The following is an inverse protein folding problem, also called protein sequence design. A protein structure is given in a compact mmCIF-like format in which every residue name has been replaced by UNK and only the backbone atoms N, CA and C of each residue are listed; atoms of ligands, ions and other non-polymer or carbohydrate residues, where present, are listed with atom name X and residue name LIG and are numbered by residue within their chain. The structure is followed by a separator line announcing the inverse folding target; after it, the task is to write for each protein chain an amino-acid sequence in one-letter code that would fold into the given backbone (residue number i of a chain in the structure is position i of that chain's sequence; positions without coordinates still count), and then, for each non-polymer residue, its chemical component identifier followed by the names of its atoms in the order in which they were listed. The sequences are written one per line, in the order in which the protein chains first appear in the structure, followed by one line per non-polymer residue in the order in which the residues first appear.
data_IF_370956955957
#
_entry.id   IF_370956955957
#
_cell.length_a   1.000
_cell.length_b   1.000
_cell.length_c   1.000
_cell.angle_alpha   90.00
_cell.angle_beta   90.00
_cell.angle_gamma   90.00
#
_symmetry.space_group_name_H-M   'P 1'
#
loop_
_entity.id
_entity.type
_entity.pdbx_description
1 polymer ?
#
# COMPACT_ATOMS: atom_id res chain seq x y z
N UNK A 1 3.82 -3.15 -28.09
CA UNK A 1 4.66 -3.35 -27.77
C UNK A 1 5.55 -1.60 -27.56
N UNK A 2 5.25 -1.04 -26.68
CA UNK A 2 5.15 0.46 -26.31
C UNK A 2 6.99 0.99 -26.85
N UNK A 3 6.85 2.09 -27.78
CA UNK A 3 8.19 2.27 -27.74
C UNK A 3 8.71 2.78 -26.85
N UNK A 4 9.94 2.79 -26.21
CA UNK A 4 10.89 3.27 -25.53
C UNK A 4 10.84 4.81 -26.05
N UNK A 5 10.38 5.87 -24.82
CA UNK A 5 10.51 7.08 -24.84
C UNK A 5 12.06 7.41 -24.59
N UNK A 6 12.94 8.68 -25.40
CA UNK A 6 13.89 8.91 -24.33
C UNK A 6 13.70 9.51 -22.92
N UNK A 7 12.91 9.97 -22.52
CA UNK A 7 12.58 10.41 -21.39
C UNK A 7 11.37 9.30 -20.78
N UNK A 8 10.91 9.11 -19.65
CA UNK A 8 9.89 8.45 -19.03
C UNK A 8 9.54 9.42 -17.85
N UNK A 9 8.86 9.84 -16.89
CA UNK A 9 8.59 10.09 -15.65
C UNK A 9 7.62 9.52 -15.14
N UNK A 10 7.77 8.64 -14.18
CA UNK A 10 7.05 7.64 -13.23
C UNK A 10 6.80 8.56 -11.77
N UNK A 11 5.82 9.27 -11.85
CA UNK A 11 5.25 10.01 -10.56
C UNK A 11 3.98 9.07 -10.17
N UNK A 12 4.42 8.64 -8.81
CA UNK A 12 3.30 8.24 -7.51
C UNK A 12 4.27 7.66 -6.61
N UNK A 13 2.93 7.20 -5.32
CA UNK A 13 3.67 6.06 -4.34
C UNK A 13 3.03 4.93 -4.41
N UNK A 14 2.72 4.25 -5.61
CA UNK A 14 2.13 3.05 -5.61
C UNK A 14 3.66 2.60 -6.28
N UNK A 15 3.99 1.73 -5.59
CA UNK A 15 5.34 1.36 -6.08
C UNK A 15 4.85 -0.64 -6.78
N UNK A 16 3.74 -0.86 -6.49
CA UNK A 16 3.62 -2.22 -7.33
C UNK A 16 3.78 -1.60 -9.03
N UNK A 17 2.77 -0.45 -9.65
CA UNK A 17 2.94 0.32 -10.70
C UNK A 17 4.21 0.54 -11.18
N UNK A 18 5.00 1.64 -9.97
CA UNK A 18 6.41 1.63 -10.60
C UNK A 18 7.46 0.41 -10.72
N UNK A 19 7.16 -0.89 -9.98
CA UNK A 19 8.39 -1.59 -10.33
C UNK A 19 7.44 -2.48 -11.98
N UNK A 20 6.50 -2.85 -12.45
CA UNK A 20 5.62 -3.33 -12.88
C UNK A 20 6.28 -2.68 -14.40
N UNK A 21 6.18 -1.28 -14.50
CA UNK A 21 7.00 -0.46 -15.65
C UNK A 21 8.10 -0.13 -15.97
N UNK A 22 8.80 -0.24 -14.75
CA UNK A 22 10.30 -0.22 -14.94
C UNK A 22 10.83 -1.65 -15.51
N UNK A 23 10.01 -2.88 -15.23
CA UNK A 23 10.08 -4.04 -15.28
C UNK A 23 10.15 -4.30 -16.92
N UNK A 24 8.77 -3.80 -17.27
CA UNK A 24 8.73 -3.71 -18.88
C UNK A 24 9.78 -2.62 -19.96
N UNK A 25 9.59 -1.42 -19.28
CA UNK A 25 10.83 -0.76 -19.89
C UNK A 25 12.04 -1.60 -19.93
N UNK A 26 12.63 -2.15 -18.69
CA UNK A 26 14.03 -3.23 -19.20
C UNK A 26 13.63 -4.29 -19.76
N UNK A 27 12.71 -4.98 -19.78
CA UNK A 27 12.68 -6.35 -21.14
C UNK A 27 12.66 -5.58 -22.04
N UNK A 28 12.26 -4.44 -22.47
CA UNK A 28 12.28 -3.86 -23.72
C UNK A 28 13.81 -3.44 -24.11
N UNK A 29 14.33 -3.34 -23.58
CA UNK A 29 16.09 -3.24 -23.60
C UNK A 29 16.49 -4.85 -24.28
N UNK A 30 15.59 -5.97 -24.58
CA UNK A 30 16.27 -7.15 -24.87
C UNK A 30 16.27 -8.46 -24.58
N UNK A 31 17.54 -8.91 -24.27
CA UNK A 31 17.55 -10.11 -23.51
C UNK A 31 18.16 -9.17 -22.09
N UNK A 32 17.48 -10.20 -21.09
CA UNK A 32 17.94 -9.77 -19.60
C UNK A 32 19.10 -9.78 -19.27
N UNK A 33 20.50 -10.63 -19.82
CA UNK A 33 21.83 -10.24 -19.10
C UNK A 33 22.12 -8.78 -19.66
N UNK A 34 21.67 -8.80 -21.09
CA UNK A 34 22.40 -7.52 -21.92
C UNK A 34 21.39 -6.39 -21.12
N UNK A 35 19.70 -6.29 -20.70
CA UNK A 35 19.30 -4.94 -20.76
C UNK A 35 20.28 -5.03 -18.69
N UNK A 36 20.66 -6.02 -18.10
CA UNK A 36 21.66 -5.95 -16.46
C UNK A 36 22.90 -4.84 -17.15
N UNK A 37 23.25 -4.81 -18.18
CA UNK A 37 24.69 -4.23 -18.16
C UNK A 37 24.18 -3.12 -19.01
N UNK A 38 22.87 -2.68 -19.51
CA UNK A 38 23.33 -1.51 -19.79
C UNK A 38 22.40 -0.62 -19.39
N UNK A 39 21.36 -1.03 -17.97
CA UNK A 39 20.94 -0.37 -17.22
C UNK A 39 22.25 0.37 -15.61
N UNK A 40 22.14 1.53 -16.18
CA UNK A 40 22.58 2.47 -14.44
C UNK A 40 21.56 2.72 -13.66
N UNK A 41 21.46 2.55 -12.45
CA UNK A 41 21.03 2.99 -11.31
C UNK A 41 21.74 3.89 -10.45
N UNK A 42 20.95 5.32 -10.23
CA UNK A 42 21.79 6.77 -10.17
C UNK A 42 21.02 7.01 -8.49
N UNK A 43 20.97 6.96 -7.74
CA UNK A 43 20.43 7.62 -6.28
C UNK A 43 20.43 9.35 -6.17
N UNK A 44 19.84 9.63 -6.22
CA UNK A 44 19.21 11.03 -5.86
C UNK A 44 20.49 11.95 -4.95
N UNK A 45 20.34 11.60 -3.80
CA UNK A 45 21.35 12.02 -2.59
C UNK A 45 22.85 11.91 -3.30
N UNK A 46 23.28 11.42 -4.10
CA UNK A 46 24.98 10.94 -5.34
C UNK A 46 24.83 12.02 -6.39
N UNK A 47 23.48 12.50 -6.70
CA UNK A 47 23.34 12.61 -7.79
C UNK A 47 24.18 13.92 -8.33
N UNK A 48 24.86 14.24 -9.72
CA UNK A 48 25.18 15.72 -10.07
C UNK A 48 24.48 15.71 -11.44
N UNK A 49 24.37 16.71 -11.85
CA UNK A 49 23.77 16.60 -13.59
C UNK A 49 25.12 16.37 -14.31
N UNK A 50 26.24 16.91 -14.29
CA UNK A 50 27.38 16.27 -15.10
C UNK A 50 27.54 14.67 -15.23
N UNK A 51 27.16 14.11 -13.82
CA UNK A 51 27.32 12.80 -14.21
C UNK A 51 26.18 12.08 -14.70
N UNK A 52 24.86 12.96 -14.19
CA UNK A 52 23.60 11.91 -15.34
C UNK A 52 23.74 12.57 -16.65
N UNK A 53 24.65 13.41 -16.92
CA UNK A 53 24.59 13.92 -18.42
C UNK A 53 25.83 12.77 -19.46
N UNK A 54 27.15 12.39 -18.18
CA UNK A 54 28.19 11.38 -18.73
C UNK A 54 27.25 10.16 -18.87
N UNK A 55 26.02 9.57 -17.74
CA UNK A 55 26.02 8.25 -17.72
C UNK A 55 24.45 8.36 -18.97
N UNK A 56 23.86 9.16 -19.55
CA UNK A 56 23.05 9.85 -20.64
C UNK A 56 23.78 9.27 -22.01
N UNK A 57 24.96 10.11 -21.91
CA UNK A 57 25.74 9.81 -23.17
C UNK A 57 27.04 8.84 -23.55
N UNK A 58 26.89 7.71 -22.42
CA UNK A 58 27.12 6.27 -22.60
C UNK A 58 26.67 5.47 -23.93
N UNK A 59 27.61 5.22 -24.48
CA UNK A 59 27.17 4.05 -26.02
C UNK A 59 26.51 3.05 -25.60
N UNK A 60 25.38 2.13 -25.12
CA UNK A 60 24.72 0.96 -24.90
C UNK A 60 26.20 -0.42 -25.54
N UNK A 61 26.31 -1.06 -24.68
CA UNK A 61 26.80 -2.20 -24.41
C UNK A 61 26.63 -3.37 -25.81
N UNK A 62 26.41 -3.59 -27.05
CA UNK A 62 25.57 -4.75 -27.64
C UNK A 62 24.28 -4.67 -27.76
N UNK A 63 23.57 -3.67 -27.72
CA UNK A 63 22.29 -3.13 -27.04
C UNK A 63 21.90 -1.69 -27.81
N UNK A 64 20.70 -1.34 -28.18
CA UNK A 64 20.27 -0.43 -28.93
C UNK A 64 20.08 1.29 -28.40
N UNK A 65 19.67 0.71 -26.69
CA UNK A 65 20.02 1.65 -25.79
C UNK A 65 20.63 1.39 -24.48
N UNK A 66 21.19 2.22 -24.01
CA UNK A 66 20.91 2.31 -22.07
C UNK A 66 19.80 2.58 -21.81
N UNK A 67 19.60 2.03 -20.32
CA UNK A 67 18.88 2.51 -19.21
C UNK A 67 19.31 3.51 -17.92
N UNK A 68 19.25 4.68 -18.10
CA UNK A 68 19.58 5.60 -16.69
C UNK A 68 18.15 5.47 -15.85
N UNK A 69 18.58 4.90 -14.77
CA UNK A 69 17.04 5.09 -13.40
C UNK A 69 17.46 6.02 -12.99
N UNK A 70 17.10 6.90 -12.43
CA UNK A 70 17.09 7.85 -11.56
C UNK A 70 15.49 7.46 -10.34
N UNK A 71 16.57 6.90 -9.43
CA UNK A 71 15.62 7.07 -8.36
C UNK A 71 15.67 8.32 -7.27
N UNK A 72 14.01 8.22 -6.71
CA UNK A 72 13.89 9.39 -5.56
C UNK A 72 14.05 11.06 -6.31
N UNK A 73 13.69 10.99 -7.78
CA UNK A 73 13.68 12.34 -8.28
C UNK A 73 13.17 13.59 -7.73
N UNK A 74 12.29 13.44 -7.02
CA UNK A 74 11.96 14.50 -6.41
C UNK A 74 12.81 15.14 -5.63
N UNK A 75 13.53 15.04 -5.01
CA UNK A 75 14.64 15.14 -3.92
C UNK A 75 15.55 15.76 -4.49
N UNK A 76 16.19 15.91 -5.65
CA UNK A 76 16.71 16.58 -6.68
C UNK A 76 16.32 17.48 -7.30
N UNK A 77 15.06 17.13 -7.81
CA UNK A 77 14.34 18.58 -8.45
C UNK A 77 13.54 19.71 -7.59
N UNK A 78 13.32 19.09 -6.50
CA UNK A 78 13.30 20.32 -5.47
C UNK A 78 14.47 20.91 -5.22
N UNK A 79 15.85 20.94 -5.08
CA UNK A 79 16.79 21.33 -4.51
C UNK A 79 17.22 22.57 -5.47
N UNK A 80 17.59 21.85 -6.83
CA UNK A 80 18.05 22.49 -8.45
C UNK A 80 17.25 24.24 -8.13
N UNK A 81 18.12 25.32 -8.29
CA UNK A 81 18.20 26.52 -8.42
C UNK A 81 17.71 26.71 -9.99
N UNK A 82 17.21 27.75 -10.73
CA UNK A 82 17.37 28.48 -11.58
C UNK A 82 18.15 27.82 -12.65
N UNK A 83 19.47 28.15 -12.50
CA UNK A 83 20.36 27.67 -13.44
C UNK A 83 20.60 26.41 -13.10
N UNK A 84 20.24 25.80 -12.59
CA UNK A 84 20.65 24.32 -12.71
C UNK A 84 19.26 23.54 -13.03
N UNK A 85 17.79 24.18 -13.68
CA UNK A 85 16.69 23.69 -13.56
C UNK A 85 17.04 23.56 -15.37
N UNK A 86 17.57 24.73 -15.48
CA UNK A 86 17.97 25.28 -16.98
C UNK A 86 19.21 24.16 -17.72
N UNK A 87 20.05 23.62 -17.31
CA UNK A 87 21.16 22.84 -17.53
C UNK A 87 20.62 21.43 -17.65
N UNK A 88 19.86 21.38 -16.53
CA UNK A 88 18.82 19.83 -16.30
C UNK A 88 17.86 19.88 -17.74
N UNK A 89 17.16 21.19 -17.95
CA UNK A 89 16.18 21.16 -19.55
C UNK A 89 17.55 20.72 -20.62
N UNK A 90 18.27 21.34 -20.77
CA UNK A 90 19.26 21.42 -21.51
C UNK A 90 19.62 19.65 -21.73
N UNK A 91 19.96 18.80 -20.97
CA UNK A 91 20.62 17.89 -20.82
C UNK A 91 19.12 16.77 -21.79
N UNK A 92 18.18 17.23 -20.93
CA UNK A 92 16.89 16.57 -21.15
C UNK A 92 16.28 16.73 -22.71
N UNK A 93 16.86 18.06 -23.51
CA UNK A 93 16.41 17.89 -24.59
C UNK A 93 17.29 17.34 -25.61
N UNK A 94 18.67 17.15 -25.06
CA UNK A 94 19.87 16.85 -25.87
C UNK A 94 20.11 14.99 -25.77
N UNK A 95 19.07 14.38 -25.64
CA UNK A 95 19.05 13.08 -25.09
C UNK A 95 19.77 12.50 -26.57
N UNK A 96 20.32 11.29 -26.58
CA UNK A 96 20.38 10.54 -27.66
C UNK A 96 19.09 9.65 -27.64
N UNK A 97 19.00 9.02 -28.98
CA UNK A 97 18.10 8.13 -29.66
C UNK A 97 18.70 6.61 -28.83
N UNK A 98 19.76 6.66 -28.50
CA UNK A 98 20.23 5.27 -27.88
C UNK A 98 20.13 5.59 -26.04
N UNK A 99 19.56 6.49 -25.57
CA UNK A 99 19.42 6.61 -24.39
C UNK A 99 17.90 6.48 -23.66
N UNK A 100 17.86 6.05 -22.68
CA UNK A 100 16.02 6.02 -22.33
C UNK A 100 16.45 6.66 -20.90
N UNK A 101 16.05 7.47 -20.81
CA UNK A 101 15.92 8.30 -19.13
C UNK A 101 14.95 8.05 -18.21
N UNK A 102 15.13 7.53 -16.68
CA UNK A 102 14.17 7.52 -15.98
C UNK A 102 14.21 7.73 -15.20
N UNK A 103 12.81 9.13 -14.53
CA UNK A 103 13.07 9.73 -13.37
C UNK A 103 11.52 9.44 -12.98
N UNK A 104 11.71 8.42 -11.67
CA UNK A 104 10.88 7.55 -10.48
C UNK A 104 10.67 9.25 -9.92
N UNK A 105 9.83 9.75 -9.74
CA UNK A 105 9.20 10.94 -8.79
C UNK A 105 7.93 10.45 -7.70
N UNK A 106 8.76 10.47 -6.50
CA UNK A 106 7.72 9.86 -5.29
C UNK A 106 6.81 11.52 -4.91
N UNK A 107 5.81 10.76 -5.73
CA UNK A 107 4.49 12.07 -4.71
C UNK A 107 3.25 11.58 -4.40
N UNK A 108 2.15 11.45 -3.55
CA UNK A 108 1.30 11.29 -3.18
C UNK A 108 0.26 12.07 -3.62
N UNK A 109 -1.15 11.06 -4.08
CA UNK A 109 -2.39 12.13 -4.31
C UNK A 109 -3.42 12.52 -3.38
N UNK A 110 -4.16 13.48 -3.00
CA UNK A 110 -4.55 13.86 -1.93
C UNK A 110 -6.02 14.45 -2.58
N UNK A 111 -6.83 14.54 -1.87
CA UNK A 111 -8.44 14.67 -2.75
C UNK A 111 -8.78 15.60 -2.05
N UNK A 112 -9.32 17.03 -2.28
CA UNK A 112 -10.03 18.24 -1.93
C UNK A 112 -10.79 18.65 -2.85
N UNK A 113 -12.11 18.79 -2.21
CA UNK A 113 -13.25 19.30 -2.71
C UNK A 113 -13.75 18.54 -4.15
N UNK A 114 -13.32 17.10 -4.15
CA UNK A 114 -13.77 16.10 -4.57
C UNK A 114 -12.37 16.26 -6.01
N UNK A 115 -11.69 17.06 -5.90
CA UNK A 115 -10.75 17.14 -6.90
C UNK A 115 -9.41 16.69 -6.56
N UNK A 116 -8.84 15.39 -7.25
CA UNK A 116 -7.45 14.83 -6.63
C UNK A 116 -6.37 15.73 -7.60
N UNK A 117 -5.41 16.08 -6.45
CA UNK A 117 -3.95 16.69 -6.81
C UNK A 117 -2.38 16.21 -6.29
N UNK A 118 -1.69 16.63 -6.71
CA UNK A 118 -0.19 15.97 -6.02
C UNK A 118 0.10 16.51 -5.31
N UNK A 119 0.54 16.36 -4.12
CA UNK A 119 0.83 17.06 -3.01
C UNK A 119 1.94 17.86 -3.29
N UNK A 120 3.07 17.34 -3.98
CA UNK A 120 4.56 18.02 -3.89
C UNK A 120 4.70 18.21 -5.14
N UNK A 121 3.32 18.58 -6.37
CA UNK A 121 3.46 19.18 -7.41
C UNK A 121 4.27 20.48 -8.06
N UNK A 122 4.65 21.23 -6.95
CA UNK A 122 5.42 22.44 -7.12
C UNK A 122 6.21 22.28 -7.18
N UNK A 123 7.57 21.07 -6.89
CA UNK A 123 8.97 20.66 -6.78
C UNK A 123 9.39 19.98 -8.33
N UNK A 124 8.01 20.01 -9.12
CA UNK A 124 8.67 19.14 -10.68
C UNK A 124 7.63 19.99 -11.54
N UNK A 125 6.79 20.93 -11.21
CA UNK A 125 5.66 21.35 -12.28
C UNK A 125 6.48 22.38 -13.43
N UNK A 126 7.23 22.49 -13.55
CA UNK A 126 8.22 23.18 -14.03
C UNK A 126 8.71 22.78 -14.98
N UNK A 127 8.73 21.09 -14.88
CA UNK A 127 10.14 19.84 -15.65
C UNK A 127 8.12 19.31 -16.42
N UNK A 128 7.07 18.93 -15.65
CA UNK A 128 5.68 18.85 -16.58
C UNK A 128 5.60 19.65 -17.70
N UNK A 129 5.39 20.75 -17.98
CA UNK A 129 5.20 22.30 -18.12
C UNK A 129 5.99 22.26 -19.51
N UNK A 130 7.47 21.85 -19.27
CA UNK A 130 8.36 21.91 -20.00
C UNK A 130 8.63 20.84 -21.33
N UNK A 131 8.22 19.72 -20.42
CA UNK A 131 8.14 17.97 -21.21
C UNK A 131 6.85 18.56 -22.28
N UNK A 132 5.62 18.95 -21.69
CA UNK A 132 4.27 19.13 -22.60
C UNK A 132 4.23 19.56 -24.16
N UNK A 133 5.59 20.62 -23.71
CA UNK A 133 6.12 21.40 -25.04
C UNK A 133 7.00 20.60 -25.93
N UNK A 134 7.32 19.79 -25.24
CA UNK A 134 8.60 18.72 -26.60
C UNK A 134 7.81 17.34 -26.69
N UNK A 135 7.19 17.51 -28.26
CA UNK A 135 6.64 16.44 -28.79
C UNK A 135 7.11 15.56 -28.52
N UNK A 136 7.03 14.02 -28.91
CA UNK A 136 7.92 13.01 -29.06
C UNK A 136 8.93 12.22 -28.24
N UNK A 137 9.40 13.67 -27.27
CA UNK A 137 10.11 13.84 -26.00
C UNK A 137 10.30 12.01 -25.14
N UNK A 138 9.35 12.41 -24.28
CA UNK A 138 9.01 12.06 -23.28
C UNK A 138 7.78 11.67 -22.71
N UNK A 139 7.29 10.68 -21.65
CA UNK A 139 6.35 10.24 -21.14
C UNK A 139 5.63 10.34 -20.18
N UNK A 140 4.71 10.86 -19.69
CA UNK A 140 4.32 10.88 -17.68
C UNK A 140 3.38 9.45 -17.60
N UNK A 141 3.75 9.01 -16.63
CA UNK A 141 2.89 7.62 -16.01
C UNK A 141 2.70 8.29 -14.76
N UNK A 142 1.32 7.66 -14.51
CA UNK A 142 1.03 8.17 -12.94
C UNK A 142 0.57 6.90 -12.17
N UNK A 143 1.21 6.88 -11.59
CA UNK A 143 1.73 5.48 -10.35
C UNK A 143 0.85 5.91 -8.85
N UNK A 144 -0.25 6.82 -9.10
CA UNK A 144 -0.59 7.45 -7.80
C UNK A 144 -1.65 5.59 -7.22
N UNK A 145 -1.27 5.84 -5.76
CA UNK A 145 -2.27 4.43 -4.74
C UNK A 145 -3.68 4.69 -5.22
N UNK A 146 -4.53 3.64 -5.24
CA UNK A 146 -5.58 3.72 -5.19
C UNK A 146 -6.32 3.89 -3.76
N UNK A 147 -7.17 4.81 -4.13
CA UNK A 147 -8.24 5.32 -2.93
C UNK A 147 -9.01 4.16 -2.05
N UNK A 148 -9.91 4.14 -1.50
CA UNK A 148 -10.20 2.87 -0.72
C UNK A 148 -11.76 2.57 -1.74
N UNK A 149 -11.84 3.65 -2.49
CA UNK A 149 -13.30 3.64 -3.17
C UNK A 149 -13.12 2.76 -4.71
N UNK A 150 -11.33 3.01 -5.48
CA UNK A 150 -11.04 2.58 -6.10
C UNK A 150 -10.37 1.14 -6.14
N UNK A 151 -10.31 0.87 -5.09
CA UNK A 151 -9.55 -0.84 -4.34
C UNK A 151 -9.99 -1.94 -5.48
N UNK A 152 -11.50 -1.79 -4.86
CA UNK A 152 -11.76 -3.28 -5.59
C UNK A 152 -11.97 -3.27 -6.91
N UNK A 153 -12.02 -1.71 -7.87
CA UNK A 153 -11.80 -2.30 -9.65
C UNK A 153 -10.29 -2.10 -9.46
N UNK A 154 -9.18 -1.77 -8.55
CA UNK A 154 -8.06 -2.26 -9.29
C UNK A 154 -7.82 -3.78 -9.02
N UNK A 155 -8.06 -4.28 -8.08
CA UNK A 155 -8.04 -5.83 -8.17
C UNK A 155 -8.87 -6.62 -8.68
N UNK A 156 -9.87 -5.96 -9.66
CA UNK A 156 -10.54 -6.50 -10.62
C UNK A 156 -10.10 -6.58 -11.46
N UNK A 157 -9.38 -5.53 -11.67
CA UNK A 157 -8.01 -5.02 -13.13
C UNK A 157 -7.10 -5.61 -13.19
N UNK A 158 -6.22 -5.99 -12.02
CA UNK A 158 -5.14 -6.90 -11.54
C UNK A 158 -5.33 -8.14 -11.65
N UNK A 159 -6.22 -8.76 -11.66
CA UNK A 159 -6.94 -10.04 -11.66
C UNK A 159 -7.32 -10.48 -13.26
N UNK A 160 -7.79 -9.34 -13.72
CA UNK A 160 -7.73 -10.23 -15.63
C UNK A 160 -6.33 -10.13 -16.24
N UNK A 161 -5.37 -9.12 -15.77
CA UNK A 161 -4.18 -8.83 -15.89
C UNK A 161 -3.17 -10.41 -15.84
N UNK A 162 -3.44 -10.26 -14.69
CA UNK A 162 -3.26 -12.02 -14.65
C UNK A 162 -3.73 -13.45 -14.81
N UNK A 163 -4.62 -12.84 -15.76
CA UNK A 163 -5.10 -14.26 -16.60
C UNK A 163 -6.64 -15.02 -15.74
N UNK A 164 -6.92 -14.27 -14.64
CA UNK A 164 -8.26 -14.53 -13.94
C UNK A 164 -9.66 -13.79 -13.28
N UNK A 165 -10.31 -14.40 -13.00
CA UNK A 165 -11.23 -13.47 -12.87
C UNK A 165 -11.89 -13.20 -10.97
N UNK A 166 -12.31 -12.13 -10.27
CA UNK A 166 -13.24 -11.90 -9.17
C UNK A 166 -14.41 -11.70 -9.48
N UNK A 167 -15.02 -12.13 -8.47
CA UNK A 167 -16.98 -11.55 -8.42
C UNK A 167 -16.84 -10.22 -7.83
N UNK A 168 -17.26 -8.96 -7.89
CA UNK A 168 -17.29 -7.60 -7.26
C UNK A 168 -17.31 -7.99 -5.76
N UNK A 169 -18.40 -8.93 -5.48
CA UNK A 169 -18.28 -8.63 -3.61
C UNK A 169 -16.86 -9.27 -2.99
N UNK A 170 -16.18 -10.33 -4.10
CA UNK A 170 -14.69 -10.60 -3.44
C UNK A 170 -13.97 -9.60 -3.40
N UNK A 171 -13.97 -9.01 -4.52
CA UNK A 171 -13.02 -7.82 -4.74
C UNK A 171 -12.99 -6.73 -3.76
N UNK A 172 -14.84 -6.60 -3.41
CA UNK A 172 -14.53 -5.33 -2.23
C UNK A 172 -14.27 -6.02 -0.67
N UNK A 173 -14.39 -7.26 -0.80
CA UNK A 173 -14.27 -8.38 0.44
C UNK A 173 -12.63 -8.10 0.91
N UNK A 174 -11.60 -8.62 -0.53
CA UNK A 174 -10.57 -8.44 -0.38
C UNK A 174 -9.79 -7.23 -0.60
N UNK A 175 -10.64 -6.02 -0.82
CA UNK A 175 -10.01 -4.57 -1.04
C UNK A 175 -9.96 -3.81 0.83
N UNK A 176 -11.24 -4.44 1.54
CA UNK A 176 -11.41 -4.31 2.78
C UNK A 176 -10.21 -4.41 4.08
N UNK A 177 -9.56 -5.87 3.04
CA UNK A 177 -8.62 -6.98 3.81
C UNK A 177 -7.31 -6.29 3.82
N UNK A 178 -7.19 -5.46 2.71
CA UNK A 178 -5.59 -5.30 2.27
C UNK A 178 -5.21 -3.24 1.88
N UNK A 179 -6.54 -2.75 2.14
CA UNK A 179 -6.54 -1.44 2.65
C UNK A 179 -6.23 -0.84 0.62
N UNK A 180 -5.47 0.11 0.60
CA UNK A 180 -4.82 1.10 -0.49
C UNK A 180 -3.47 0.29 -0.61
N UNK A 181 -2.68 -0.98 -0.02
CA UNK A 181 -1.59 -1.27 -0.29
C UNK A 181 -2.13 -2.36 -1.55
N UNK A 182 -1.53 -2.05 -2.64
CA UNK A 182 -1.48 -2.80 -3.78
C UNK A 182 -0.48 -3.75 -3.80
N UNK A 183 0.92 -3.49 -3.72
CA UNK A 183 1.50 -5.00 -3.36
C UNK A 183 1.13 -6.09 -2.27
N UNK A 184 0.60 -6.00 -1.48
CA UNK A 184 -0.48 -6.89 -0.67
C UNK A 184 -1.18 -7.55 -1.80
N UNK A 185 -2.29 -6.74 -2.29
CA UNK A 185 -3.12 -6.70 -2.62
C UNK A 185 -2.91 -7.97 -4.07
N UNK A 186 -1.52 -7.29 -4.98
CA UNK A 186 -1.49 -8.31 -5.93
C UNK A 186 -0.53 -9.64 -5.49
N UNK A 187 0.02 -10.14 -4.12
CA UNK A 187 -0.01 -11.15 -3.82
C UNK A 187 -0.81 -11.60 -3.26
N UNK A 188 -1.89 -11.31 -2.74
CA UNK A 188 -3.25 -11.76 -2.44
C UNK A 188 -3.85 -12.42 -3.66
N UNK A 189 -4.03 -11.46 -4.66
CA UNK A 189 -4.85 -11.72 -5.86
C UNK A 189 -3.84 -13.35 -6.63
N UNK A 190 -2.72 -13.21 -6.84
CA UNK A 190 -1.98 -14.12 -6.98
C UNK A 190 -2.27 -16.07 -6.54
N UNK A 191 -2.11 -15.62 -4.98
CA UNK A 191 -2.11 -16.64 -4.39
C UNK A 191 -3.70 -16.96 -4.60
N UNK A 192 -4.86 -16.49 -4.63
CA UNK A 192 -6.26 -16.76 -4.62
C UNK A 192 -6.31 -17.46 -6.39
N UNK A 193 -5.58 -16.95 -6.98
CA UNK A 193 -5.73 -16.85 -8.62
C UNK A 193 -5.13 -18.40 -8.37
N UNK A 194 -3.95 -19.25 -8.08
CA UNK A 194 -3.57 -20.20 -7.97
C UNK A 194 -4.73 -21.17 -7.80
N UNK A 195 -5.36 -20.76 -6.39
CA UNK A 195 -6.28 -21.73 -5.67
C UNK A 195 -7.82 -22.03 -6.49
N UNK A 196 -8.19 -20.87 -7.16
CA UNK A 196 -9.02 -21.58 -8.07
C UNK A 196 -8.71 -22.15 -9.34
N UNK A 197 -7.45 -21.88 -9.50
CA UNK A 197 -6.77 -22.17 -10.90
C UNK A 197 -7.35 -22.63 -12.11
N UNK A 198 -7.84 -20.99 -12.37
CA UNK A 198 -9.01 -20.70 -13.52
C UNK A 198 -10.07 -21.38 -14.04
N UNK A 199 -10.45 -22.29 -13.06
CA UNK A 199 -11.68 -22.95 -12.94
C UNK A 199 -13.06 -21.98 -12.52
N UNK A 200 -12.67 -21.22 -12.49
CA UNK A 200 -13.63 -20.09 -12.18
C UNK A 200 -13.48 -18.70 -11.25
N UNK A 201 -14.56 -17.62 -10.84
CA UNK A 201 -13.97 -16.85 -10.53
C UNK A 201 -13.51 -16.55 -8.94
N UNK A 202 -12.87 -16.04 -8.83
CA UNK A 202 -12.78 -15.72 -7.44
C UNK A 202 -14.15 -15.43 -6.28
N UNK A 203 -14.65 -15.90 -5.63
CA UNK A 203 -15.70 -16.13 -4.59
C UNK A 203 -15.08 -15.55 -2.99
N UNK A 204 -16.05 -14.92 -2.51
CA UNK A 204 -15.56 -14.27 -0.87
C UNK A 204 -15.86 -15.14 -0.05
N UNK A 205 -16.06 -16.30 -0.69
CA UNK A 205 -15.72 -17.64 -0.09
C UNK A 205 -13.96 -17.74 0.48
N UNK A 206 -13.28 -17.87 -0.89
CA UNK A 206 -11.92 -18.13 -0.76
C UNK A 206 -11.57 -16.87 -0.42
N UNK A 207 -11.73 -15.69 -0.20
CA UNK A 207 -10.72 -15.24 0.39
C UNK A 207 -11.14 -14.70 1.66
N UNK A 208 -12.07 -15.40 2.46
CA UNK A 208 -12.03 -15.41 3.58
C UNK A 208 -11.32 -16.98 4.15
N UNK A 209 -11.49 -17.58 3.04
CA UNK A 209 -10.54 -18.73 3.50
C UNK A 209 -8.93 -19.08 3.23
N UNK A 210 -8.49 -17.70 2.31
CA UNK A 210 -7.52 -17.69 1.92
C UNK A 210 -6.63 -15.95 2.74
N UNK A 211 -7.23 -15.42 2.39
CA UNK A 211 -6.68 -13.97 3.06
C UNK A 211 -7.20 -13.59 4.59
N UNK A 212 -7.92 -14.08 4.81
CA UNK A 212 -8.54 -13.58 6.72
C UNK A 212 -7.42 -14.37 8.02
N UNK A 213 -6.65 -14.89 7.19
CA UNK A 213 -5.67 -15.58 8.25
C UNK A 213 -4.76 -14.85 8.96
N UNK A 214 -3.84 -14.05 8.02
CA UNK A 214 -2.88 -13.29 8.60
C UNK A 214 -2.86 -12.30 9.17
N UNK A 215 -3.88 -11.20 9.08
CA UNK A 215 -4.20 -10.12 9.94
C UNK A 215 -5.37 -9.66 10.37
N UNK A 216 -6.60 -9.44 9.91
CA UNK A 216 -7.96 -9.10 10.53
C UNK A 216 -7.98 -10.66 11.42
N UNK A 217 -7.71 -12.03 10.90
CA UNK A 217 -8.29 -13.02 11.51
C UNK A 217 -7.67 -13.27 12.61
N UNK A 218 -6.34 -12.54 12.78
CA UNK A 218 -5.59 -12.64 13.87
C UNK A 218 -5.86 -11.50 15.41
N UNK A 219 -6.69 -10.80 14.93
CA UNK A 219 -7.30 -9.52 15.80
C UNK A 219 -8.55 -10.10 16.24
N UNK A 220 -9.33 -10.61 15.07
CA UNK A 220 -10.35 -11.27 15.97
C UNK A 220 -10.02 -12.28 16.70
N UNK A 221 -9.21 -13.46 16.11
CA UNK A 221 -9.27 -14.35 17.00
C UNK A 221 -7.69 -14.10 18.48
N UNK A 222 -7.09 -12.87 18.70
CA UNK A 222 -6.85 -12.19 19.63
C UNK A 222 -8.07 -11.46 20.91
N UNK A 223 -8.96 -11.49 20.03
CA UNK A 223 -10.32 -10.43 20.79
C UNK A 223 -11.58 -12.39 21.18
N UNK A 224 -11.23 -12.60 20.18
CA UNK A 224 -11.93 -14.37 20.60
C UNK A 224 -11.12 -14.75 22.03
N UNK A 225 -10.24 -15.06 21.77
CA UNK A 225 -9.25 -15.54 23.05
C UNK A 225 -9.61 -15.04 24.01
N UNK A 226 -9.67 -13.82 24.84
CA UNK A 226 -9.98 -12.85 25.36
C UNK A 226 -10.78 -12.59 25.99
N UNK A 227 -12.14 -12.71 25.07
CA UNK A 227 -13.51 -13.12 25.67
C UNK A 227 -13.81 -14.48 26.01
N UNK A 228 -12.61 -15.65 25.76
CA UNK A 228 -12.67 -16.87 26.40
C UNK A 228 -11.98 -16.54 27.78
N UNK A 229 -11.53 -15.67 27.90
CA UNK A 229 -10.58 -15.47 29.47
C UNK A 229 -9.33 -16.91 29.44
N UNK A 230 -9.16 -16.74 27.97
CA UNK A 230 -7.65 -17.67 27.66
C UNK A 230 -6.42 -17.24 27.67
N UNK A 231 -5.79 -16.56 28.69
CA UNK A 231 -4.12 -16.11 28.59
C UNK A 231 -3.10 -16.39 27.67
N UNK A 232 -3.39 -18.03 27.66
CA UNK A 232 -2.15 -18.59 26.38
C UNK A 232 -2.44 -18.41 25.36
N UNK A 233 -3.85 -18.38 25.16
CA UNK A 233 -4.40 -18.35 23.85
C UNK A 233 -3.84 -16.84 23.27
N UNK A 234 -4.38 -15.96 24.33
CA UNK A 234 -4.16 -14.90 24.14
C UNK A 234 -3.04 -13.79 23.95
N UNK A 235 -2.18 -14.42 24.47
CA UNK A 235 -0.68 -13.93 24.12
C UNK A 235 -0.03 -14.69 23.16
N UNK A 236 -0.36 -15.62 22.76
CA UNK A 236 -0.14 -16.45 21.62
C UNK A 236 -0.51 -15.71 20.70
N UNK A 237 -1.73 -15.88 20.27
CA UNK A 237 -2.11 -14.53 19.30
C UNK A 237 -1.44 -13.02 19.25
N UNK A 238 -1.48 -12.56 20.18
CA UNK A 238 -0.62 -10.94 20.27
C UNK A 238 0.66 -11.20 19.74
N UNK A 239 1.58 -12.14 20.36
CA UNK A 239 2.99 -12.11 19.66
C UNK A 239 3.18 -12.47 18.00
N UNK A 240 2.04 -13.40 18.05
CA UNK A 240 2.19 -13.38 16.63
C UNK A 240 1.90 -12.20 15.21
N UNK A 241 0.84 -11.59 15.86
CA UNK A 241 0.79 -10.34 15.79
C UNK A 241 1.85 -9.07 16.06
N UNK A 242 2.53 -8.85 16.91
CA UNK A 242 3.35 -8.18 17.29
C UNK A 242 5.14 -8.26 16.15
N UNK A 243 5.00 -9.86 16.16
CA UNK A 243 5.98 -10.08 14.63
C UNK A 243 5.63 -9.94 13.05
N UNK A 244 4.12 -9.49 12.97
CA UNK A 244 4.30 -9.31 11.97
C UNK A 244 3.52 -7.78 11.32
N UNK A 245 3.77 -6.94 12.70
CA UNK A 245 3.37 -5.62 12.62
C UNK A 245 4.20 -4.61 13.41
N UNK A 246 4.10 -3.04 12.77
CA UNK A 246 5.15 -2.29 13.77
C UNK A 246 4.22 -2.28 14.89
N UNK A 247 4.93 -1.99 16.17
CA UNK A 247 4.00 -1.67 17.59
C UNK A 247 2.36 -0.73 17.64
N UNK A 248 3.00 0.68 16.89
CA UNK A 248 1.88 1.50 16.39
C UNK A 248 0.90 1.33 15.49
N UNK A 249 1.27 0.54 14.48
CA UNK A 249 0.25 -0.29 13.49
C UNK A 249 -0.82 -1.12 14.45
N UNK A 250 -0.30 -1.98 15.01
CA UNK A 250 -0.97 -3.14 15.82
C UNK A 250 -1.87 -2.51 17.03
N UNK A 251 -1.02 -1.21 17.68
CA UNK A 251 -1.91 -0.58 18.88
C UNK A 251 -3.39 0.01 18.10
N UNK A 252 -3.50 0.29 16.65
CA UNK A 252 -4.24 1.27 16.05
C UNK A 252 -5.42 -0.03 15.28
N UNK A 253 -4.69 -1.19 15.25
CA UNK A 253 -5.98 -2.38 14.93
C UNK A 253 -6.44 -2.83 15.95
N UNK A 254 -5.72 -2.85 17.09
CA UNK A 254 -6.40 -3.45 18.47
C UNK A 254 -7.60 -2.04 18.90
N UNK A 255 -7.44 -0.92 19.03
CA UNK A 255 -8.11 0.25 19.28
C UNK A 255 -9.33 0.26 18.15
N UNK A 256 -9.34 -0.08 17.06
CA UNK A 256 -10.84 0.08 16.30
C UNK A 256 -11.46 -1.41 16.13
N UNK A 257 -10.95 -2.36 16.71
CA UNK A 257 -11.50 -3.36 17.19
C UNK A 257 -12.63 -3.30 18.02
N UNK A 258 -11.81 -3.15 19.37
CA UNK A 258 -12.64 -3.09 20.36
C UNK A 258 -13.54 -1.61 20.45
N UNK A 259 -13.16 -0.50 19.94
CA UNK A 259 -14.27 0.62 19.31
C UNK A 259 -15.55 -0.15 18.35
N UNK A 260 -15.10 -0.85 17.80
CA UNK A 260 -16.11 -1.92 16.50
C UNK A 260 -17.42 -2.74 17.59
N UNK A 261 -16.47 -3.24 18.41
CA UNK A 261 -17.45 -4.20 19.71
C UNK A 261 -18.12 -3.36 20.84
N UNK A 262 -17.64 -1.98 21.23
CA UNK A 262 -18.28 -1.10 21.82
C UNK A 262 -19.79 -0.36 20.92
N UNK A 263 -19.79 -0.36 19.96
CA UNK A 263 -20.91 0.48 18.80
C UNK A 263 -21.44 -0.75 18.44
N UNK A 264 -20.61 -2.24 18.56
CA UNK A 264 -21.92 -3.34 18.31
C UNK A 264 -22.58 -3.38 19.51
N UNK A 265 -21.98 -3.68 20.81
CA UNK A 265 -22.56 -3.61 22.43
C UNK A 265 -23.80 -3.20 21.83
N UNK A 266 -23.79 -1.72 21.91
CA UNK A 266 -24.82 -1.19 22.20
C UNK A 266 -25.57 -0.99 21.39
N UNK A 267 -25.63 -1.19 20.04
CA UNK A 267 -27.08 -1.75 18.78
C UNK A 267 -27.68 -2.81 19.70
N UNK A 268 -26.97 -4.21 20.26
CA UNK A 268 -27.17 -5.11 21.11
C UNK A 268 -27.92 -5.25 22.18
N UNK A 269 -27.71 -4.03 22.83
CA UNK A 269 -28.39 -3.80 23.92
C UNK A 269 -29.66 -3.13 24.03
N UNK A 270 -30.05 -2.16 23.14
CA UNK A 270 -31.00 -1.87 22.41
C UNK A 270 -31.55 -3.01 21.65
N UNK A 271 -31.45 -4.47 21.10
CA UNK A 271 -32.52 -5.42 20.63
C UNK A 271 -32.34 -5.48 19.41
N UNK A 272 -30.60 -4.92 18.66
CA UNK A 272 -30.49 -5.23 17.44
C UNK A 272 -30.30 -6.19 17.34
N UNK A 273 -30.09 -6.53 15.75
CA UNK A 273 -29.55 -7.81 15.40
C UNK A 273 -27.95 -7.63 14.37
N UNK A 274 -27.42 -8.68 14.21
CA UNK A 274 -26.32 -8.78 13.39
C UNK A 274 -26.67 -7.63 11.99
N UNK A 275 -27.79 -7.77 11.24
CA UNK A 275 -28.30 -6.85 10.19
C UNK A 275 -28.23 -5.68 10.65
N UNK A 276 -28.46 -5.00 11.88
CA UNK A 276 -28.18 -4.09 12.14
C UNK A 276 -26.71 -3.48 12.64
N UNK A 277 -26.07 -3.76 12.79
CA UNK A 277 -24.55 -3.77 12.94
C UNK A 277 -23.79 -3.71 11.53
N UNK A 278 -24.07 -4.40 11.21
CA UNK A 278 -23.65 -4.45 9.39
C UNK A 278 -24.03 -2.74 8.82
N UNK A 279 -25.24 -2.48 8.77
CA UNK A 279 -25.83 -1.22 8.43
C UNK A 279 -25.35 -0.14 9.03
N UNK A 280 -25.53 0.28 10.74
CA UNK A 280 -25.02 1.19 10.86
C UNK A 280 -23.77 1.07 11.37
N UNK A 281 -22.53 0.11 11.05
CA UNK A 281 -21.20 0.56 11.46
C UNK A 281 -20.94 0.39 10.00
N UNK A 282 -21.42 -0.12 8.58
CA UNK A 282 -20.82 -0.29 7.43
C UNK A 282 -19.71 -0.72 7.36
N UNK A 283 -19.89 -2.16 8.33
CA UNK A 283 -18.99 -3.45 7.73
C UNK A 283 -19.77 -4.50 7.07
N UNK A 284 -19.03 -5.38 6.96
CA UNK A 284 -19.54 -6.35 5.73
C UNK A 284 -20.22 -7.12 6.41
N UNK A 285 -21.29 -8.25 6.24
CA UNK A 285 -22.11 -9.05 6.75
C UNK A 285 -21.57 -10.29 7.81
N UNK A 286 -20.32 -10.71 6.78
CA UNK A 286 -19.23 -11.55 8.22
C UNK A 286 -18.64 -11.10 9.14
N UNK A 287 -18.30 -9.81 9.42
CA UNK A 287 -17.57 -9.01 10.01
C UNK A 287 -19.02 -8.36 11.03
N UNK A 288 -20.02 -7.97 10.59
CA UNK A 288 -21.30 -8.02 11.24
C UNK A 288 -21.01 -9.06 12.15
N UNK A 289 -21.89 -10.11 11.50
CA UNK A 289 -21.49 -11.11 12.78
C UNK A 289 -20.89 -11.95 13.66
N UNK A 290 -19.26 -11.63 13.23
CA UNK A 290 -18.55 -12.02 13.84
C UNK A 290 -18.58 -10.74 15.32
N UNK A 291 -18.22 -9.71 14.67
CA UNK A 291 -18.30 -8.46 15.97
C UNK A 291 -19.90 -8.34 16.57
N UNK A 292 -20.89 -9.31 16.28
CA UNK A 292 -21.92 -10.11 17.03
C UNK A 292 -21.79 -10.57 17.96
N UNK A 293 -21.41 -11.63 17.62
CA UNK A 293 -20.54 -12.92 18.19
C UNK A 293 -19.69 -12.63 19.71
N UNK A 294 -18.44 -11.53 19.03
CA UNK A 294 -17.97 -11.27 20.35
C UNK A 294 -18.19 -10.21 21.39
N UNK A 295 -19.23 -9.35 20.89
CA UNK A 295 -19.48 -8.71 21.92
C UNK A 295 -20.63 -8.64 22.49
N UNK A 296 -21.14 -9.86 22.56
CA UNK A 296 -21.90 -11.33 23.40
C UNK A 296 -21.60 -11.69 23.90
N UNK A 297 -19.73 -11.54 24.15
CA UNK A 297 -18.74 -12.65 25.08
C UNK A 297 -18.87 -11.55 26.06
N UNK A 298 -18.81 -9.86 26.06
CA UNK A 298 -18.71 -8.73 27.13
C UNK A 298 -19.43 -7.99 27.34
N UNK A 299 -19.60 -7.74 28.46
CA UNK A 299 -20.38 -6.53 29.26
C UNK A 299 -19.77 -4.95 28.69
N UNK A 300 -21.14 -4.31 28.40
CA UNK A 300 -20.28 -2.64 27.88
C UNK A 300 -19.04 -2.34 29.07
N UNK A 301 -19.87 -2.68 30.65
CA UNK A 301 -18.39 -2.08 31.18
C UNK A 301 -17.24 -2.64 31.06
N UNK A 302 -17.12 -4.15 31.04
CA UNK A 302 -15.87 -4.29 30.65
C UNK A 302 -14.91 -3.87 29.36
N UNK A 303 -15.93 -3.76 28.04
CA UNK A 303 -15.68 -2.98 27.02
C UNK A 303 -15.05 -1.55 27.19
N UNK A 304 -15.73 -0.78 28.43
CA UNK A 304 -15.33 0.58 28.64
C UNK A 304 -14.25 0.51 29.36
N UNK A 305 -14.18 -0.52 30.60
CA UNK A 305 -12.47 -0.56 31.02
C UNK A 305 -11.34 -0.72 29.96
N UNK A 306 -11.31 -1.91 29.24
CA UNK A 306 -10.54 -1.97 28.41
C UNK A 306 -10.07 -0.79 27.23
N UNK A 307 -11.10 -0.26 26.71
CA UNK A 307 -10.73 0.92 26.10
C UNK A 307 -10.43 2.05 27.21
N UNK A 308 -10.29 2.45 28.13
CA UNK A 308 -9.70 3.20 29.11
C UNK A 308 -8.46 2.61 28.89
N UNK A 309 -8.02 1.43 29.32
CA UNK A 309 -6.83 0.78 29.63
C UNK A 309 -5.77 1.45 28.07
N UNK A 310 -6.35 0.68 26.99
CA UNK A 310 -5.87 0.86 25.96
C UNK A 310 -5.51 2.75 25.66
N UNK A 311 -6.73 3.40 26.26
CA UNK A 311 -5.98 5.02 25.87
C UNK A 311 -4.97 5.28 26.73
N UNK A 312 -4.35 4.51 27.90
CA UNK A 312 -3.27 5.12 28.96
C UNK A 312 -2.33 3.97 28.03
N UNK A 313 -2.34 2.99 27.61
CA UNK A 313 -1.34 2.87 26.87
C UNK A 313 -0.73 3.32 26.12
N UNK A 314 -1.80 4.06 24.76
CA UNK A 314 -1.53 5.42 23.78
C UNK A 314 -0.68 6.50 24.45
N UNK A 315 -0.75 6.92 25.54
CA UNK A 315 -0.33 7.62 26.30
C UNK A 315 1.04 7.76 26.61
N UNK A 316 1.21 6.34 27.41
CA UNK A 316 2.35 5.37 28.09
C UNK A 316 3.27 5.57 26.34
N UNK A 317 2.72 5.29 25.47
CA UNK A 317 3.61 4.82 24.04
C UNK A 317 4.04 5.86 23.99
N UNK A 318 3.37 7.59 23.17
CA UNK A 318 4.07 8.43 23.07
C UNK A 318 4.62 9.12 23.88
N UNK A 319 4.23 9.19 25.36
CA UNK A 319 5.34 9.26 26.30
C UNK A 319 6.71 9.01 26.64
N UNK A 320 6.66 7.95 25.86
CA UNK A 320 7.95 6.83 26.31
C UNK A 320 8.22 6.29 28.02
N UNK A 321 7.37 6.00 28.29
CA UNK A 321 6.67 5.63 29.96
C UNK A 321 6.84 3.95 30.01
N UNK A 322 6.44 3.45 28.93
CA UNK A 322 6.55 2.18 28.75
C UNK A 322 6.44 1.39 27.21
N UNK A 323 7.22 0.66 26.86
CA UNK A 323 7.46 -0.63 25.61
C UNK A 323 5.90 -0.72 25.31
N UNK A 324 5.06 -0.29 24.29
CA UNK A 324 3.89 -1.10 24.14
C UNK A 324 3.55 -2.61 24.15
N UNK A 325 4.51 -3.07 23.76
CA UNK A 325 4.61 -4.94 23.74
C UNK A 325 4.25 -4.77 25.27
N UNK A 326 5.41 -4.57 26.10
CA UNK A 326 5.20 -4.92 27.48
C UNK A 326 3.58 -4.61 28.27
N UNK A 327 3.39 -3.32 27.91
CA UNK A 327 1.98 -2.82 28.17
C UNK A 327 1.16 -3.60 27.84
N UNK A 328 0.53 -4.10 26.10
CA UNK A 328 -0.65 -5.15 25.79
C UNK A 328 -0.43 -6.19 26.92
N UNK A 329 0.67 -7.25 26.55
CA UNK A 329 1.28 -8.24 27.78
C UNK A 329 0.33 -8.21 28.75
N UNK A 330 0.52 -7.33 29.54
CA UNK A 330 -0.27 -6.76 30.76
C UNK A 330 -1.62 -6.77 30.45
N UNK A 331 -2.01 -5.88 29.59
CA UNK A 331 -3.16 -5.58 29.55
C UNK A 331 -3.91 -7.28 29.11
N UNK A 332 -3.17 -8.29 28.32
CA UNK A 332 -3.68 -9.63 28.02
C UNK A 332 -3.60 -10.22 29.36
N UNK A 333 -2.96 -10.25 30.60
CA UNK A 333 -2.24 -10.40 31.39
C UNK A 333 -3.82 -10.55 32.39
N UNK A 334 -4.23 -9.10 32.60
CA UNK A 334 -5.15 -8.53 33.63
C UNK A 334 -6.59 -9.27 32.98
N UNK A 335 -6.97 -8.95 31.75
CA UNK A 335 -8.47 -9.28 31.16
C UNK A 335 -8.32 -10.93 31.49
N UNK A 336 -7.37 -11.61 31.50
CA UNK A 336 -7.57 -13.07 31.45
C UNK A 336 -7.26 -13.83 32.74
N UNK A 337 -7.04 -13.28 33.79
CA UNK A 337 -6.95 -13.62 35.31
C UNK A 337 -8.41 -13.18 35.90
#
# INVERSE_FOLDING_TARGET
MTELARLTLLRGDDLTCVQVLLAEIKASLGDPQMADMNTTLLESETLNLESLRADCLTMPFLAERRLVLVSRARQILTKLNPSEREKLLDILANLPDTAALVLVIEDSQSTKRGEKYWENARAYAWLLDWLDGQKGLGRVFDCALPDEAEMPGWIARKARETGGEFRADAAHLLASYVGNNTLRAAQEINKLLIYVNGARAVSTEDVVLLTSQEQEGNIFSLVDALGERSGSKAMTQFRLLSESNEMVELSGMIYRQFRLLIQAREILDEGGSSRQVEKELRVLPFVADKLTGQARRFSMKQLLDVFGRLLQIDEDMKSGGMPGEVAFELLIADLTA
#
